data_IF_999753877178
#
_entry.id   IF_999753877178
#
_cell.length_a   1.000
_cell.length_b   1.000
_cell.length_c   1.000
_cell.angle_alpha   90.00
_cell.angle_beta   90.00
_cell.angle_gamma   90.00
#
_symmetry.space_group_name_H-M   'P 1'
#
loop_
_entity.id
_entity.type
_entity.pdbx_description
1 polymer ?
#
# COMPACT_ATOMS: atom_id res chain seq x y z
N UNK A 1 -23.62 -12.19 15.84
CA UNK A 1 -22.79 -11.40 15.71
C UNK A 1 -21.15 -11.77 15.35
N UNK A 2 -20.37 -12.20 14.93
CA UNK A 2 -19.09 -12.58 15.20
C UNK A 2 -18.61 -11.35 15.10
N UNK A 3 -17.95 -10.35 16.26
CA UNK A 3 -16.95 -9.64 15.67
C UNK A 3 -15.32 -10.59 15.45
N UNK A 4 -15.39 -10.62 14.25
CA UNK A 4 -14.11 -11.22 13.89
C UNK A 4 -13.04 -10.15 14.12
N UNK A 5 -11.90 -11.02 15.26
CA UNK A 5 -10.53 -10.11 15.72
C UNK A 5 -10.09 -9.60 14.97
N UNK A 6 -9.27 -8.72 14.77
CA UNK A 6 -8.45 -8.08 13.85
C UNK A 6 -7.16 -8.99 13.80
N UNK A 7 -6.96 -9.63 11.86
CA UNK A 7 -5.77 -10.93 12.16
C UNK A 7 -4.57 -9.88 12.27
N UNK A 8 -3.71 -10.75 12.82
CA UNK A 8 -2.51 -10.51 13.36
C UNK A 8 -1.92 -9.49 12.33
N UNK A 9 -1.91 -9.57 10.82
CA UNK A 9 -1.85 -8.88 9.71
C UNK A 9 -1.47 -7.55 9.82
N UNK A 10 -3.34 -7.41 10.15
CA UNK A 10 -3.51 -5.74 10.25
C UNK A 10 -3.31 -4.73 12.08
N UNK A 11 -2.45 -5.41 12.78
CA UNK A 11 -2.12 -4.68 13.62
C UNK A 11 -0.20 -4.52 13.49
N UNK A 12 -0.21 -4.77 12.84
CA UNK A 12 1.39 -4.72 12.21
C UNK A 12 1.86 -3.97 11.18
N UNK A 13 0.51 -3.66 10.48
CA UNK A 13 0.78 -3.33 9.49
C UNK A 13 1.08 -1.45 9.12
N UNK A 14 0.24 -0.99 9.94
CA UNK A 14 0.76 0.52 10.14
C UNK A 14 2.63 0.73 10.61
N UNK A 15 2.77 -0.01 11.95
CA UNK A 15 4.33 0.13 12.15
C UNK A 15 5.12 -0.78 11.22
N UNK A 16 5.00 -1.28 10.34
CA UNK A 16 5.82 -1.54 9.80
C UNK A 16 6.13 -1.03 8.47
N UNK A 17 4.72 -0.28 7.76
CA UNK A 17 5.16 0.59 7.20
C UNK A 17 6.03 2.03 7.41
N UNK A 18 5.94 2.25 8.89
CA UNK A 18 6.29 3.22 9.25
C UNK A 18 7.85 2.82 9.57
N UNK A 19 8.35 1.50 9.51
CA UNK A 19 9.53 1.22 9.95
C UNK A 19 10.06 1.40 8.35
N UNK A 20 9.58 0.93 7.76
CA UNK A 20 9.75 1.08 6.09
C UNK A 20 10.02 2.69 5.28
N UNK A 21 9.11 3.39 6.13
CA UNK A 21 9.14 4.69 5.75
C UNK A 21 11.14 5.47 6.37
N UNK A 22 11.09 5.10 8.15
CA UNK A 22 12.40 5.63 8.46
C UNK A 22 13.55 5.05 7.65
N UNK A 23 13.56 3.73 7.33
CA UNK A 23 14.60 2.84 7.04
C UNK A 23 14.99 3.80 5.26
N UNK A 24 13.98 3.53 4.46
CA UNK A 24 14.21 4.23 3.33
C UNK A 24 14.47 6.10 2.79
N UNK A 25 14.35 6.64 4.19
CA UNK A 25 14.54 8.25 4.83
C UNK A 25 16.02 8.44 4.91
N UNK A 26 16.45 7.26 5.79
CA UNK A 26 17.83 6.26 6.11
C UNK A 26 18.73 6.55 4.62
N UNK A 27 18.26 5.63 4.05
CA UNK A 27 19.21 5.22 2.70
C UNK A 27 18.88 6.33 1.86
N UNK A 28 18.36 7.22 2.04
CA UNK A 28 18.38 8.52 0.80
C UNK A 28 19.39 9.36 1.34
N UNK A 29 19.64 9.48 2.43
CA UNK A 29 21.37 10.34 2.87
C UNK A 29 21.74 10.02 2.25
N UNK A 30 21.95 8.37 2.67
CA UNK A 30 23.67 7.89 2.47
C UNK A 30 23.57 7.72 0.47
N UNK A 31 22.32 7.57 -0.10
CA UNK A 31 21.86 7.61 -1.83
C UNK A 31 21.25 8.39 -2.02
N UNK A 32 21.35 9.57 -2.29
CA UNK A 32 20.55 11.12 -2.61
C UNK A 32 20.05 10.68 -4.22
N UNK A 33 20.68 10.20 -4.68
CA UNK A 33 19.89 9.46 -6.20
C UNK A 33 18.36 8.10 -5.93
N UNK A 34 18.60 8.03 -4.80
CA UNK A 34 17.64 6.81 -4.56
C UNK A 34 16.18 6.54 -5.34
N UNK A 35 16.13 5.85 -6.09
CA UNK A 35 14.96 6.56 -7.19
C UNK A 35 13.33 5.59 -6.42
N UNK A 36 12.60 5.91 -7.54
CA UNK A 36 11.36 5.41 -7.33
C UNK A 36 11.02 3.75 -6.72
N UNK A 37 10.01 3.55 -6.34
CA UNK A 37 9.07 2.39 -5.82
C UNK A 37 8.35 1.72 -6.88
N UNK A 38 8.96 0.71 -7.45
CA UNK A 38 8.26 -0.25 -8.22
C UNK A 38 7.85 -1.27 -7.68
N UNK A 39 6.61 -1.74 -7.57
CA UNK A 39 5.95 -3.42 -7.44
C UNK A 39 5.22 -3.81 -8.39
N UNK A 40 5.68 -5.30 -8.29
CA UNK A 40 5.09 -6.24 -8.99
C UNK A 40 3.81 -6.82 -8.32
N UNK A 41 2.51 -6.29 -9.00
CA UNK A 41 1.05 -6.74 -8.36
C UNK A 41 1.00 -8.47 -8.73
N UNK A 42 0.79 -9.63 -8.20
CA UNK A 42 0.65 -10.62 -8.44
C UNK A 42 -0.93 -11.28 -8.00
N UNK A 43 -1.26 -10.31 -7.84
CA UNK A 43 -2.81 -11.01 -7.20
C UNK A 43 -3.58 -9.52 -7.06
N UNK A 44 -4.62 -9.60 -7.61
CA UNK A 44 -5.71 -8.25 -7.29
C UNK A 44 -5.86 -8.08 -5.67
N UNK A 45 -6.18 -8.98 -5.18
CA UNK A 45 -6.49 -8.94 -3.71
C UNK A 45 -5.59 -7.38 -2.75
N UNK A 46 -4.14 -7.34 -3.16
CA UNK A 46 -3.42 -6.23 -2.90
C UNK A 46 -3.77 -5.04 -3.63
N UNK A 47 -4.33 -5.06 -4.42
CA UNK A 47 -4.54 -3.82 -5.28
C UNK A 47 -5.05 -2.40 -4.44
N UNK A 48 -6.21 -3.07 -3.82
CA UNK A 48 -6.70 -1.91 -2.46
C UNK A 48 -5.25 -1.32 -1.91
N UNK A 49 -4.43 -1.96 -1.39
CA UNK A 49 -3.47 -1.31 -0.63
C UNK A 49 -2.33 -0.51 -1.08
N UNK A 50 -2.18 -1.13 -2.64
CA UNK A 50 -1.01 -0.43 -3.39
C UNK A 50 -1.87 1.10 -3.62
N UNK A 51 -2.96 1.01 -3.82
CA UNK A 51 -3.78 2.49 -4.32
C UNK A 51 -3.73 3.33 -2.97
N UNK A 52 -4.11 2.57 -1.89
CA UNK A 52 -4.36 3.16 -0.66
C UNK A 52 -2.57 4.34 0.08
N UNK A 53 -1.14 3.08 -0.87
CA UNK A 53 -0.02 3.77 -0.60
C UNK A 53 0.39 4.98 -1.66
N UNK A 54 -0.57 4.87 -2.50
CA UNK A 54 -0.23 6.16 -3.60
C UNK A 54 0.35 5.53 -4.68
N UNK A 55 0.41 4.03 -4.81
CA UNK A 55 1.17 3.20 -6.06
C UNK A 55 0.14 3.63 -7.26
N UNK A 56 0.58 3.58 -8.55
CA UNK A 56 -0.37 3.94 -10.03
C UNK A 56 0.43 2.50 -10.68
N UNK A 57 -0.42 1.90 -11.52
CA UNK A 57 -0.67 1.23 -12.55
C UNK A 57 0.40 2.04 -13.94
N UNK A 58 1.73 0.72 -14.11
CA UNK A 58 2.21 1.81 -14.86
C UNK A 58 1.82 1.09 -16.42
N UNK A 59 1.57 -0.56 -16.68
CA UNK A 59 1.79 -1.11 -17.01
C UNK A 59 1.25 -2.77 -16.98
N UNK A 60 -0.03 -3.05 -17.61
CA UNK A 60 -1.19 -4.28 -17.72
C UNK A 60 -0.46 -5.49 -18.75
N UNK A 61 0.55 -6.50 -18.30
CA UNK A 61 1.15 -7.81 -18.94
C UNK A 61 -0.31 -8.74 -19.82
N UNK A 62 -1.04 -8.07 -20.94
CA UNK A 62 -2.32 -8.61 -21.48
C UNK A 62 -1.64 -10.13 -21.82
N UNK A 63 -2.31 -11.20 -21.52
CA UNK A 63 -3.32 -11.64 -21.00
C UNK A 63 -3.30 -12.24 -19.24
N UNK A 64 -2.22 -11.19 -18.70
CA UNK A 64 -2.23 -12.08 -17.19
C UNK A 64 -2.96 -11.12 -15.80
N UNK A 65 -3.21 -11.47 -15.15
CA UNK A 65 -3.32 -10.47 -13.96
C UNK A 65 -2.31 -9.21 -13.31
N UNK A 66 -1.02 -10.62 -13.98
CA UNK A 66 0.03 -9.35 -13.22
C UNK A 66 0.08 -7.94 -14.27
N UNK A 67 0.51 -7.08 -13.02
CA UNK A 67 0.53 -5.51 -13.93
C UNK A 67 1.87 -4.76 -12.81
N UNK A 68 2.50 -4.21 -13.42
CA UNK A 68 3.43 -3.27 -12.44
C UNK A 68 2.78 -1.98 -11.95
N UNK A 69 2.79 -1.24 -10.70
CA UNK A 69 2.92 -0.25 -9.96
C UNK A 69 4.13 0.15 -9.74
N UNK A 70 3.78 1.52 -9.95
CA UNK A 70 5.22 2.58 -9.27
C UNK A 70 4.69 3.67 -8.86
N UNK A 71 5.62 4.44 -7.65
CA UNK A 71 5.47 4.99 -6.28
C UNK A 71 6.92 6.24 -6.71
N UNK A 72 6.63 7.05 -6.77
CA UNK A 72 7.96 8.04 -6.35
C UNK A 72 8.10 7.61 -4.73
N UNK A 73 9.26 8.06 -4.56
CA UNK A 73 9.62 7.57 -3.32
C UNK A 73 9.56 8.78 -1.98
N UNK A 74 9.97 9.82 -2.69
CA UNK A 74 9.60 11.23 -1.87
C UNK A 74 7.67 11.32 -1.18
N UNK A 75 6.98 10.89 -2.35
CA UNK A 75 5.94 10.79 -2.29
C UNK A 75 4.83 10.09 -1.12
N UNK A 76 5.84 8.00 -1.36
CA UNK A 76 6.00 7.57 0.25
C UNK A 76 5.98 7.89 1.08
N UNK A 77 7.41 8.77 1.09
CA UNK A 77 7.69 9.37 2.72
C UNK A 77 6.85 10.65 2.76
N UNK A 78 6.62 11.32 2.50
CA UNK A 78 5.26 12.13 2.86
C UNK A 78 3.65 11.83 3.07
N UNK A 79 3.60 10.73 3.01
CA UNK A 79 2.28 9.96 3.03
C UNK A 79 2.13 9.43 4.75
N UNK A 80 0.83 9.98 5.21
CA UNK A 80 0.32 8.98 6.68
C UNK A 80 -0.35 8.20 6.44
N UNK A 81 0.36 7.48 6.30
CA UNK A 81 0.38 5.53 6.46
C UNK A 81 -0.97 5.24 7.14
N UNK A 82 -1.05 5.89 8.64
CA UNK A 82 -2.05 5.41 9.57
C UNK A 82 -3.35 6.22 8.63
N UNK A 83 -4.05 7.14 8.42
CA UNK A 83 -5.16 7.70 7.73
C UNK A 83 -5.14 7.10 6.81
N UNK A 84 -4.18 6.29 5.74
CA UNK A 84 -4.01 6.34 4.15
C UNK A 84 -4.49 4.54 4.33
N UNK A 85 -4.19 3.84 5.28
CA UNK A 85 -4.57 2.62 5.69
C UNK A 85 -5.80 2.83 5.93
N UNK A 86 -5.88 3.47 7.25
CA UNK A 86 -7.65 3.72 8.04
C UNK A 86 -8.66 3.82 6.80
N UNK A 87 -8.30 4.76 5.72
CA UNK A 87 -9.45 5.38 4.53
C UNK A 87 -9.79 3.99 3.85
N UNK A 88 -8.43 3.20 3.23
CA UNK A 88 -8.41 1.87 2.93
C UNK A 88 -9.58 0.94 3.32
N UNK A 89 -9.02 0.53 4.50
CA UNK A 89 -9.78 -0.88 4.58
C UNK A 89 -11.21 0.05 5.42
N UNK A 90 -11.32 1.31 5.82
CA UNK A 90 -12.36 1.80 6.31
C UNK A 90 -13.93 2.07 4.71
N UNK A 91 -13.30 2.59 3.94
CA UNK A 91 -13.96 1.96 2.45
C UNK A 91 -14.25 0.59 2.27
N UNK A 92 -13.67 -0.29 2.26
CA UNK A 92 -13.72 -1.79 2.58
C UNK A 92 -15.10 -2.21 3.00
N UNK A 93 -14.90 -1.75 4.50
CA UNK A 93 -16.63 -2.13 5.25
C UNK A 93 -18.13 -1.40 4.91
N UNK A 94 -17.77 -0.42 4.27
CA UNK A 94 -18.80 0.65 3.44
C UNK A 94 -19.21 -0.05 2.32
N UNK A 95 -18.67 -0.45 1.50
CA UNK A 95 -18.53 -0.77 0.12
C UNK A 95 -19.60 -2.55 0.17
N UNK A 96 -18.61 -3.33 1.20
CA UNK A 96 -19.60 -4.79 1.65
C UNK A 96 -20.86 -4.50 2.17
N UNK A 97 -21.11 -3.54 2.62
CA UNK A 97 -22.78 -3.76 3.38
C UNK A 97 -23.47 -2.48 2.36
N UNK A 98 -22.97 -1.50 1.31
CA UNK A 98 -24.28 -0.87 0.46
C UNK A 98 -24.30 -2.42 -0.81
N UNK A 99 -23.90 -3.71 -0.44
CA UNK A 99 -24.36 -4.62 -1.83
C UNK A 99 -25.36 -5.42 -1.37
N UNK A 100 -25.81 -5.05 -0.07
CA UNK A 100 -26.85 -5.91 0.95
C UNK A 100 -28.19 -5.46 0.88
#
# INVERSE_FOLDING_TARGET
MKRTSPSKETLYRVPFLQDVQQTLGRMQQDFPNLCDIHALVIHPSYEALASALGFQKTHRDFPTSLYWMYLPLDRFLALDVATAIADAFGQQDAVAKSVR
#
